data_IF_187342344261
#
_entry.id   IF_187342344261
#
_cell.length_a   1.000
_cell.length_b   1.000
_cell.length_c   1.000
_cell.angle_alpha   90.00
_cell.angle_beta   90.00
_cell.angle_gamma   90.00
#
_symmetry.space_group_name_H-M   'P 1'
#
loop_
_entity.id
_entity.type
_entity.pdbx_description
1 polymer ?
#
# COMPACT_ATOMS: atom_id res chain seq x y z
N UNK A 1 -8.73 -87.10 62.75
CA UNK A 1 -7.41 -86.62 63.83
C UNK A 1 -6.27 -85.41 62.93
N UNK A 2 -5.87 -84.22 63.22
CA UNK A 2 -4.58 -83.73 62.74
C UNK A 2 -4.45 -83.68 61.77
N UNK A 3 -3.61 -82.49 61.43
CA UNK A 3 -3.45 -81.31 61.85
C UNK A 3 -2.70 -79.96 60.43
N UNK A 4 -3.41 -78.62 60.25
CA UNK A 4 -2.69 -77.48 60.46
C UNK A 4 -1.16 -77.64 60.34
N UNK A 5 -0.48 -77.20 58.78
CA UNK A 5 0.12 -76.46 58.66
C UNK A 5 -0.31 -75.43 57.66
N UNK A 6 -0.25 -73.79 58.20
CA UNK A 6 -0.29 -72.33 57.26
C UNK A 6 0.96 -72.06 56.74
N UNK A 7 1.42 -72.12 55.45
CA UNK A 7 2.70 -71.45 55.20
C UNK A 7 1.99 -69.93 54.75
N UNK A 8 2.65 -68.97 55.34
CA UNK A 8 2.55 -67.75 55.15
C UNK A 8 3.43 -67.28 53.77
N UNK A 9 2.39 -66.57 52.35
CA UNK A 9 3.12 -66.47 51.18
C UNK A 9 3.71 -65.27 51.35
N UNK A 10 5.16 -64.54 51.06
CA UNK A 10 5.92 -63.50 51.11
C UNK A 10 5.19 -62.69 49.70
N UNK A 11 4.12 -61.82 49.48
CA UNK A 11 4.03 -60.73 48.44
C UNK A 11 5.24 -60.24 48.04
N UNK A 12 5.88 -59.91 46.70
CA UNK A 12 6.94 -59.42 46.80
C UNK A 12 6.15 -58.26 45.22
N UNK A 13 6.02 -57.26 45.82
CA UNK A 13 5.70 -56.36 44.87
C UNK A 13 6.59 -56.01 43.57
N UNK A 14 6.66 -56.41 42.80
CA UNK A 14 7.26 -55.92 41.30
C UNK A 14 6.39 -54.34 40.89
N UNK A 15 7.66 -53.76 40.96
CA UNK A 15 6.88 -52.33 40.94
C UNK A 15 7.54 -52.60 38.72
N UNK A 16 5.71 -52.75 38.41
CA UNK A 16 6.35 -52.84 36.40
C UNK A 16 6.11 -51.14 36.05
N UNK A 17 7.45 -50.98 35.65
CA UNK A 17 8.02 -49.66 35.12
C UNK A 17 7.32 -49.76 33.70
N UNK A 18 5.99 -49.14 33.39
CA UNK A 18 5.16 -48.95 32.12
C UNK A 18 5.83 -48.15 31.37
N UNK A 19 6.76 -48.07 30.59
CA UNK A 19 7.11 -46.82 29.68
C UNK A 19 6.43 -46.37 28.96
N UNK A 20 5.48 -45.08 29.28
CA UNK A 20 4.31 -44.35 28.29
C UNK A 20 5.34 -43.76 27.54
N UNK A 21 5.42 -44.30 26.72
CA UNK A 21 6.35 -43.54 25.26
C UNK A 21 5.25 -42.30 24.34
N UNK A 22 5.01 -41.49 25.88
CA UNK A 22 4.45 -40.08 24.90
C UNK A 22 4.58 -39.75 23.62
N UNK A 23 4.34 -40.52 22.31
CA UNK A 23 4.31 -40.10 20.95
C UNK A 23 3.53 -38.41 21.27
N UNK A 24 4.49 -37.28 21.25
CA UNK A 24 4.20 -36.02 21.27
C UNK A 24 4.48 -35.96 19.58
N UNK A 25 3.12 -35.71 19.33
CA UNK A 25 2.91 -35.11 17.90
C UNK A 25 2.82 -33.41 17.91
N UNK A 26 4.37 -33.68 17.31
CA UNK A 26 4.51 -31.45 17.14
C UNK A 26 3.93 -31.57 15.99
N UNK A 27 2.56 -31.43 16.25
CA UNK A 27 2.02 -30.28 14.62
C UNK A 27 3.19 -29.39 14.63
N UNK A 28 3.84 -29.45 13.94
CA UNK A 28 4.04 -27.85 13.52
C UNK A 28 3.03 -27.53 12.67
N UNK A 29 2.99 -25.58 12.81
CA UNK A 29 1.70 -25.05 12.22
C UNK A 29 2.00 -25.42 10.74
N UNK A 30 0.96 -25.86 9.88
CA UNK A 30 0.56 -26.32 8.24
C UNK A 30 0.08 -25.04 8.60
N UNK A 31 0.99 -23.72 7.63
CA UNK A 31 0.76 -22.60 7.39
C UNK A 31 -0.92 -22.95 6.04
N UNK A 32 -1.58 -23.11 7.23
CA UNK A 32 -2.94 -23.12 5.80
C UNK A 32 -2.91 -22.11 4.99
N UNK A 33 -2.97 -23.21 3.52
CA UNK A 33 -3.22 -21.91 2.42
C UNK A 33 -4.45 -20.94 2.89
N UNK A 34 -4.47 -19.82 2.88
CA UNK A 34 -5.86 -19.07 3.04
C UNK A 34 -6.18 -18.87 1.62
N UNK A 35 -7.23 -19.09 0.99
CA UNK A 35 -7.78 -18.95 -0.07
C UNK A 35 -8.89 -17.06 0.14
N UNK A 36 -9.22 -16.64 -1.12
CA UNK A 36 -10.26 -15.60 -1.30
C UNK A 36 -11.45 -15.88 -1.31
N UNK A 37 -12.23 -15.24 -0.73
CA UNK A 37 -14.01 -15.84 -1.60
C UNK A 37 -14.30 -14.69 -2.14
N UNK A 38 -14.52 -14.78 -3.52
CA UNK A 38 -15.42 -13.90 -4.88
C UNK A 38 -16.53 -13.93 -4.99
N UNK A 39 -16.75 -13.18 -4.67
CA UNK A 39 -18.81 -13.41 -4.40
C UNK A 39 -19.14 -13.16 -6.24
N UNK A 40 -19.59 -13.51 -6.65
CA UNK A 40 -20.47 -13.48 -8.11
C UNK A 40 -19.08 -13.40 -9.20
N UNK A 41 -18.54 -13.90 -9.06
CA UNK A 41 -17.04 -14.26 -10.20
C UNK A 41 -17.13 -15.84 -10.54
N UNK A 42 -16.58 -15.67 -11.83
CA UNK A 42 -15.92 -16.34 -12.67
C UNK A 42 -14.82 -16.55 -13.02
N UNK A 43 -13.54 -17.40 -12.60
CA UNK A 43 -12.53 -16.88 -13.07
C UNK A 43 -12.37 -18.20 -14.02
N UNK A 44 -13.13 -18.38 -15.33
CA UNK A 44 -13.02 -19.39 -16.44
C UNK A 44 -11.82 -19.83 -17.17
N UNK A 45 -11.64 -21.60 -16.96
CA UNK A 45 -10.41 -22.15 -17.60
C UNK A 45 -9.85 -22.46 -16.61
N UNK A 46 -8.43 -22.75 -17.18
CA UNK A 46 -7.59 -23.87 -16.08
C UNK A 46 -7.88 -24.89 -15.54
N UNK A 47 -9.40 -25.35 -15.37
CA UNK A 47 -9.89 -26.26 -14.60
C UNK A 47 -9.37 -27.67 -15.06
N UNK A 48 -8.52 -28.22 -14.04
CA UNK A 48 -8.04 -29.49 -14.17
C UNK A 48 -8.65 -30.69 -13.17
N UNK A 49 -9.94 -30.40 -12.44
CA UNK A 49 -10.59 -31.51 -11.47
C UNK A 49 -12.18 -30.45 -11.74
N UNK A 50 -12.96 -31.33 -11.29
CA UNK A 50 -14.51 -30.95 -11.29
C UNK A 50 -15.00 -31.72 -9.84
N UNK A 51 -15.68 -31.46 -9.30
CA UNK A 51 -16.37 -32.06 -8.16
C UNK A 51 -18.11 -31.94 -8.29
N UNK A 52 -18.65 -32.75 -8.56
CA UNK A 52 -19.86 -32.61 -8.88
C UNK A 52 -20.62 -32.93 -7.77
N UNK A 53 -21.96 -32.25 -7.49
CA UNK A 53 -22.43 -32.16 -5.58
C UNK A 53 -22.10 -31.82 -4.82
N UNK A 54 -21.30 -30.71 -5.34
CA UNK A 54 -20.53 -29.48 -3.89
C UNK A 54 -21.37 -29.21 -3.10
N UNK A 55 -21.42 -29.63 -1.96
CA UNK A 55 -22.73 -29.37 -1.06
C UNK A 55 -23.14 -27.70 -0.38
N UNK A 56 -21.49 -27.35 -0.75
CA UNK A 56 -21.29 -25.36 -0.58
C UNK A 56 -19.85 -25.12 -0.97
N UNK A 57 -20.44 -23.23 -1.17
CA UNK A 57 -18.75 -22.95 -1.83
C UNK A 57 -17.71 -23.69 -0.70
N UNK A 58 -18.11 -23.52 0.47
CA UNK A 58 -16.82 -23.60 1.65
C UNK A 58 -16.58 -25.15 1.62
N UNK A 59 -17.37 -25.95 1.17
CA UNK A 59 -16.87 -27.74 0.87
C UNK A 59 -15.40 -27.52 -0.60
N UNK A 60 -15.96 -26.61 -1.27
CA UNK A 60 -15.34 -26.35 -2.82
C UNK A 60 -13.64 -25.36 -2.46
N UNK A 61 -14.01 -24.72 -1.68
CA UNK A 61 -12.96 -23.92 -1.06
C UNK A 61 -11.92 -24.92 -0.51
N UNK A 62 -12.37 -25.60 0.53
CA UNK A 62 -11.79 -26.43 0.97
C UNK A 62 -10.50 -27.96 0.29
N UNK A 63 -11.64 -28.31 -0.13
CA UNK A 63 -10.67 -28.88 -1.75
C UNK A 63 -9.85 -28.65 -2.82
N UNK A 64 -9.61 -27.02 -2.65
CA UNK A 64 -8.87 -26.85 -3.56
C UNK A 64 -7.31 -25.97 -2.17
N UNK A 65 -7.92 -25.86 -1.03
CA UNK A 65 -6.90 -25.75 -0.26
C UNK A 65 -6.23 -26.79 0.17
N UNK A 66 -6.51 -28.06 0.39
CA UNK A 66 -6.29 -29.14 0.42
C UNK A 66 -5.37 -29.69 -0.25
N UNK A 67 -5.32 -29.51 -1.88
CA UNK A 67 -5.15 -29.69 -3.03
C UNK A 67 -3.65 -28.44 -3.67
N UNK A 68 -2.71 -29.56 -3.68
CA UNK A 68 -1.89 -28.89 -3.98
C UNK A 68 -1.52 -28.00 -4.78
N UNK A 69 -2.08 -28.67 -6.23
CA UNK A 69 -1.76 -28.56 -7.57
C UNK A 69 -3.08 -27.24 -7.61
N UNK A 70 -3.74 -27.06 -6.85
CA UNK A 70 -5.03 -26.19 -6.66
C UNK A 70 -4.30 -25.29 -6.46
N UNK A 71 -4.54 -23.67 -7.61
CA UNK A 71 -4.63 -21.97 -7.28
C UNK A 71 -5.85 -21.78 -7.06
N UNK A 72 -6.43 -21.90 -7.62
CA UNK A 72 -8.05 -21.36 -7.56
C UNK A 72 -9.23 -22.27 -8.18
N UNK A 73 -10.22 -22.02 -7.60
CA UNK A 73 -11.62 -22.36 -7.45
C UNK A 73 -12.49 -21.50 -8.52
N UNK A 74 -13.40 -22.16 -8.66
CA UNK A 74 -14.84 -21.70 -9.23
C UNK A 74 -15.96 -22.88 -8.77
N UNK A 75 -17.12 -21.86 -7.62
CA UNK A 75 -18.12 -23.03 -7.44
C UNK A 75 -19.26 -22.08 -7.86
N UNK A 76 -19.95 -23.27 -8.89
CA UNK A 76 -21.24 -22.62 -9.52
C UNK A 76 -22.40 -23.32 -8.55
N UNK A 77 -23.46 -22.14 -7.80
CA UNK A 77 -24.28 -22.16 -7.05
C UNK A 77 -26.10 -23.58 -7.22
N UNK A 78 -25.91 -23.13 -8.83
CA UNK A 78 -27.51 -23.95 -8.96
C UNK A 78 -26.79 -25.01 -9.39
N UNK A 79 -25.97 -25.60 -9.81
CA UNK A 79 -25.68 -26.92 -10.50
C UNK A 79 -24.67 -27.55 -9.13
N UNK A 80 -24.28 -26.66 -8.24
CA UNK A 80 -22.95 -27.70 -7.12
C UNK A 80 -21.71 -28.24 -7.87
N UNK A 81 -21.48 -27.81 -8.62
CA UNK A 81 -20.07 -27.84 -10.02
C UNK A 81 -19.10 -27.16 -8.91
N UNK A 82 -18.00 -27.81 -8.29
CA UNK A 82 -16.79 -27.32 -7.90
C UNK A 82 -15.48 -27.43 -8.87
N UNK A 83 -15.70 -26.10 -9.42
CA UNK A 83 -14.04 -26.44 -10.45
C UNK A 83 -13.04 -25.97 -9.89
N UNK A 84 -11.89 -27.17 -9.91
CA UNK A 84 -10.68 -27.07 -9.34
C UNK A 84 -9.76 -26.67 -10.05
N UNK A 85 -8.60 -25.43 -9.99
CA UNK A 85 -7.97 -24.98 -11.39
C UNK A 85 -6.03 -24.93 -11.04
N UNK A 86 -5.54 -24.84 -11.70
CA UNK A 86 -4.07 -24.77 -11.57
C UNK A 86 -3.62 -23.77 -12.48
N UNK A 87 -4.11 -22.85 -12.22
CA UNK A 87 -3.47 -21.21 -12.80
C UNK A 87 -4.60 -20.60 -11.88
N UNK A 88 -4.32 -19.22 -11.97
CA UNK A 88 -5.04 -18.40 -12.03
C UNK A 88 -5.55 -17.20 -12.93
N UNK A 89 -6.95 -18.11 -13.49
CA UNK A 89 -7.72 -17.55 -14.88
C UNK A 89 -8.11 -15.97 -14.43
N UNK A 90 -8.24 -15.07 -14.99
CA UNK A 90 -8.59 -13.58 -15.16
C UNK A 90 -10.08 -14.09 -14.46
N UNK A 91 -10.60 -13.13 -13.50
CA UNK A 91 -11.99 -12.88 -13.07
C UNK A 91 -13.06 -12.11 -14.01
N UNK A 92 -13.83 -12.98 -14.19
CA UNK A 92 -14.97 -12.48 -15.11
C UNK A 92 -16.51 -12.38 -14.24
N UNK A 93 -17.59 -11.38 -14.34
CA UNK A 93 -19.07 -11.36 -13.22
C UNK A 93 -20.05 -12.46 -13.81
N UNK A 94 -19.95 -13.38 -12.96
CA UNK A 94 -21.33 -14.03 -13.01
C UNK A 94 -21.75 -14.13 -11.77
N UNK A 95 -23.01 -14.02 -11.43
CA UNK A 95 -23.83 -14.10 -10.19
C UNK A 95 -23.94 -15.24 -10.20
N UNK A 96 -24.29 -16.55 -10.74
CA UNK A 96 -24.18 -18.08 -10.55
C UNK A 96 -22.71 -18.29 -9.45
N UNK A 97 -21.97 -17.92 -9.59
CA UNK A 97 -20.61 -18.45 -9.56
C UNK A 97 -19.80 -17.34 -8.60
N UNK A 98 -19.14 -18.75 -7.38
CA UNK A 98 -18.27 -18.18 -6.57
C UNK A 98 -16.93 -18.75 -6.45
N UNK A 99 -15.46 -17.72 -6.40
CA UNK A 99 -14.43 -17.98 -7.19
C UNK A 99 -13.57 -17.67 -5.48
N UNK A 100 -12.56 -18.42 -6.04
CA UNK A 100 -11.74 -18.16 -4.71
C UNK A 100 -10.28 -18.71 -5.31
N UNK A 101 -9.27 -18.36 -5.07
CA UNK A 101 -7.34 -17.91 -5.16
C UNK A 101 -6.39 -17.95 -3.73
N UNK A 102 -6.16 -18.90 -3.99
CA UNK A 102 -5.15 -19.78 -3.24
C UNK A 102 -3.88 -18.60 -2.69
N UNK A 103 -4.48 -17.60 -1.75
CA UNK A 103 -3.48 -16.84 -0.70
C UNK A 103 -2.36 -17.67 0.06
N UNK A 104 -1.29 -17.63 -0.49
CA UNK A 104 -0.29 -18.41 0.65
C UNK A 104 -0.07 -17.07 1.27
N UNK A 105 -0.03 -17.23 2.75
CA UNK A 105 0.03 -15.98 3.57
C UNK A 105 1.35 -15.31 3.32
N UNK A 106 0.89 -13.89 2.97
CA UNK A 106 2.75 -12.90 2.85
C UNK A 106 2.24 -12.42 4.11
N UNK A 107 3.14 -12.48 4.76
CA UNK A 107 3.25 -11.79 6.21
C UNK A 107 3.87 -10.13 6.13
N UNK A 108 3.59 -9.98 4.67
CA UNK A 108 4.10 -8.57 4.59
C UNK A 108 2.94 -7.16 4.37
N UNK A 109 1.93 -7.53 4.21
CA UNK A 109 0.99 -6.60 3.59
C UNK A 109 1.18 -5.89 2.53
N UNK A 110 1.92 -6.26 1.27
CA UNK A 110 1.85 -5.75 0.31
C UNK A 110 0.95 -5.45 -0.70
N UNK A 111 -0.27 -6.40 -0.39
CA UNK A 111 -1.61 -6.18 -0.84
C UNK A 111 -2.78 -5.32 -0.38
N UNK A 112 -2.58 -4.08 -0.38
CA UNK A 112 -3.37 -3.43 -0.04
C UNK A 112 -4.74 -3.15 -0.72
N UNK A 113 -5.47 -2.94 -0.45
CA UNK A 113 -7.07 -2.55 -1.00
C UNK A 113 -7.22 -1.74 -2.53
N UNK A 114 -6.90 -1.85 -3.24
CA UNK A 114 -7.79 -0.64 -4.45
C UNK A 114 -8.54 -0.85 -5.36
N UNK A 115 -9.88 -0.20 -5.37
CA UNK A 115 -10.90 -0.25 -6.26
C UNK A 115 -10.55 -0.41 -7.32
N UNK A 116 -11.80 -1.26 -7.85
CA UNK A 116 -11.50 -1.77 -9.43
C UNK A 116 -10.49 -2.57 -9.68
N UNK A 117 -9.37 -3.16 -8.75
CA UNK A 117 -7.93 -4.04 -9.48
C UNK A 117 -8.06 -5.06 -8.15
N UNK A 118 -7.81 -6.32 -8.66
CA UNK A 118 -7.49 -6.92 -7.72
C UNK A 118 -6.44 -7.26 -7.58
N UNK A 119 -5.37 -8.08 -5.84
CA UNK A 119 -4.19 -8.13 -5.64
C UNK A 119 -3.87 -9.77 -5.59
N UNK A 120 -2.99 -10.02 -5.91
CA UNK A 120 -2.57 -11.34 -6.37
C UNK A 120 -1.24 -11.60 -6.09
N UNK A 121 -0.71 -12.07 -5.04
CA UNK A 121 0.79 -11.81 -4.34
C UNK A 121 0.91 -13.53 -4.85
N UNK A 122 2.63 -13.20 -4.95
CA UNK A 122 3.24 -14.43 -5.16
C UNK A 122 2.89 -14.59 -6.70
N UNK A 123 2.61 -14.20 -7.61
CA UNK A 123 1.56 -14.39 -9.02
C UNK A 123 2.05 -13.31 -9.49
N UNK A 124 2.80 -13.91 -10.53
CA UNK A 124 3.24 -13.39 -12.13
C UNK A 124 2.47 -13.84 -13.01
N UNK A 125 1.32 -12.89 -14.27
CA UNK A 125 1.11 -12.66 -14.95
C UNK A 125 2.05 -12.52 -16.33
N UNK A 126 2.52 -13.77 -16.67
CA UNK A 126 3.81 -13.71 -17.53
C UNK A 126 3.07 -12.96 -19.17
N UNK A 127 3.81 -12.01 -19.90
CA UNK A 127 3.63 -11.38 -21.37
C UNK A 127 2.33 -10.62 -21.18
N UNK A 128 1.55 -10.05 -22.26
CA UNK A 128 1.14 -9.02 -22.61
C UNK A 128 1.67 -7.98 -21.92
N UNK A 129 2.57 -7.44 -21.69
CA UNK A 129 3.28 -6.09 -21.58
C UNK A 129 2.97 -5.08 -22.49
N UNK A 130 2.24 -3.89 -22.27
CA UNK A 130 2.48 -2.55 -23.31
C UNK A 130 3.16 -1.69 -22.19
N UNK A 131 3.64 -2.14 -21.49
CA UNK A 131 3.97 -0.39 -20.86
C UNK A 131 4.87 -0.99 -19.52
N UNK A 132 6.23 -0.92 -19.51
CA UNK A 132 6.71 -0.69 -17.89
C UNK A 132 7.05 0.18 -17.60
N UNK A 133 7.20 0.63 -16.18
CA UNK A 133 7.07 1.47 -15.25
C UNK A 133 8.45 0.99 -14.00
N UNK A 134 9.49 1.89 -14.66
CA UNK A 134 10.81 1.46 -13.27
C UNK A 134 10.71 2.32 -12.22
N UNK A 135 11.39 1.95 -11.63
CA UNK A 135 11.44 2.48 -9.88
C UNK A 135 10.02 2.77 -9.50
N UNK A 136 9.16 1.82 -9.66
CA UNK A 136 7.71 1.96 -9.46
C UNK A 136 7.38 1.78 -7.51
N UNK A 137 7.33 2.92 -7.03
CA UNK A 137 7.72 2.57 -5.65
C UNK A 137 6.66 1.93 -4.35
N UNK A 138 5.79 0.64 -5.02
CA UNK A 138 5.12 0.19 -4.50
C UNK A 138 4.11 -1.04 -5.31
N UNK A 139 3.40 -1.64 -5.06
CA UNK A 139 2.53 -2.87 -5.45
C UNK A 139 1.09 -1.40 -5.40
N UNK A 140 1.08 -1.00 -4.07
CA UNK A 140 0.31 0.10 -4.55
C UNK A 140 -0.06 1.42 -5.98
N UNK A 141 1.07 1.12 -5.56
CA UNK A 141 1.55 2.13 -7.22
C UNK A 141 0.98 1.84 -8.79
N UNK A 142 1.11 0.58 -8.64
CA UNK A 142 1.21 -0.38 -9.88
C UNK A 142 -0.25 -0.50 -9.98
N UNK A 143 -1.01 -1.10 -8.54
CA UNK A 143 -2.41 -1.13 -8.85
C UNK A 143 -3.31 0.16 -9.17
N UNK A 144 -2.65 1.21 -8.88
CA UNK A 144 -3.15 2.53 -9.18
C UNK A 144 -3.10 2.76 -10.40
N UNK A 145 -1.84 2.49 -11.24
CA UNK A 145 -1.70 2.60 -12.47
C UNK A 145 -2.74 2.04 -13.51
N UNK A 146 -2.77 0.87 -12.93
CA UNK A 146 -3.83 -0.16 -13.84
C UNK A 146 -5.05 0.19 -13.82
N UNK A 147 -5.50 0.54 -12.43
CA UNK A 147 -6.95 1.24 -12.08
C UNK A 147 -7.08 2.22 -12.95
N UNK A 148 -6.35 3.10 -13.20
CA UNK A 148 -6.79 4.44 -13.83
C UNK A 148 -6.34 4.44 -15.35
N UNK A 149 -5.30 3.24 -15.80
CA UNK A 149 -5.33 3.14 -17.49
C UNK A 149 -6.56 2.23 -18.21
N UNK A 150 -6.88 2.85 -19.19
CA UNK A 150 -8.39 2.45 -19.98
C UNK A 150 -7.45 1.13 -20.44
N UNK A 151 -6.12 1.37 -20.49
CA UNK A 151 -6.01 -0.08 -21.63
C UNK A 151 -5.35 -1.01 -20.63
N UNK A 152 -4.89 -0.58 -19.69
CA UNK A 152 -4.75 -1.51 -18.85
C UNK A 152 -6.13 -2.91 -18.21
N UNK A 153 -5.47 -3.86 -18.48
CA UNK A 153 -6.46 -5.10 -17.99
C UNK A 153 -5.99 -5.94 -16.96
N UNK A 154 -4.16 -5.86 -16.65
CA UNK A 154 -3.80 -6.70 -15.55
C UNK A 154 -2.35 -5.97 -15.47
N UNK A 155 -2.04 -6.20 -14.24
CA UNK A 155 -0.67 -5.65 -13.98
C UNK A 155 0.43 -6.68 -13.34
N UNK A 156 2.00 -6.83 -13.50
CA UNK A 156 2.37 -7.57 -12.10
C UNK A 156 3.96 -6.52 -11.54
N UNK A 157 3.47 -6.23 -10.69
CA UNK A 157 5.06 -5.89 -10.10
C UNK A 157 6.05 -6.57 -9.43
N UNK A 158 7.74 -6.37 -9.79
CA UNK A 158 8.48 -7.09 -9.52
C UNK A 158 9.36 -6.74 -7.97
N UNK A 159 9.51 -6.81 -7.03
CA UNK A 159 9.33 -6.58 -5.92
C UNK A 159 11.02 -6.22 -6.31
N UNK A 160 11.95 -7.11 -6.23
CA UNK A 160 13.36 -6.85 -6.26
C UNK A 160 13.97 -5.95 -7.31
N UNK A 161 12.79 -5.65 -8.29
CA UNK A 161 13.26 -4.93 -9.69
C UNK A 161 12.75 -3.23 -9.52
N UNK A 162 11.86 -3.22 -8.48
CA UNK A 162 10.87 -2.10 -8.58
C UNK A 162 10.45 -2.05 -10.08
N UNK A 163 10.12 -2.93 -10.78
CA UNK A 163 9.54 -2.89 -12.29
C UNK A 163 7.75 -2.95 -11.82
N UNK A 164 7.21 -2.08 -12.60
CA UNK A 164 5.53 -2.24 -12.67
C UNK A 164 5.00 -2.41 -14.37
N UNK A 165 5.00 -3.54 -14.51
CA UNK A 165 4.52 -4.01 -16.00
C UNK A 165 2.95 -3.77 -15.87
N UNK A 166 2.42 -3.23 -17.10
CA UNK A 166 1.19 -3.17 -17.22
C UNK A 166 0.30 -3.83 -18.69
N UNK A 167 -0.14 -4.39 -18.37
CA UNK A 167 -1.08 -5.18 -19.66
C UNK A 167 -2.31 -5.05 -20.18
N UNK A 168 -2.25 -5.35 -21.79
CA UNK A 168 -3.97 -4.77 -22.12
C UNK A 168 -4.37 -6.09 -21.94
N UNK A 169 -3.97 -7.56 -21.86
CA UNK A 169 -5.30 -8.30 -21.39
C UNK A 169 -4.81 -8.97 -20.34
N UNK A 170 -5.35 -10.32 -19.73
CA UNK A 170 -5.58 -11.16 -18.71
C UNK A 170 -4.29 -12.23 -18.74
N UNK A 171 -3.24 -12.14 -18.80
CA UNK A 171 -2.45 -13.61 -18.65
C UNK A 171 -2.55 -14.95 -18.02
N UNK A 172 -2.63 -15.94 -17.56
CA UNK A 172 -2.70 -16.60 -16.83
C UNK A 172 -1.86 -16.70 -15.39
N UNK A 173 -2.28 -16.25 -14.46
CA UNK A 173 -1.09 -16.40 -13.74
C UNK A 173 -0.70 -17.85 -13.42
N UNK A 174 1.06 -17.80 -13.22
CA UNK A 174 1.45 -18.55 -12.29
C UNK A 174 2.24 -18.01 -11.20
N UNK A 175 2.84 -19.01 -9.99
CA UNK A 175 3.62 -18.65 -8.77
C UNK A 175 5.03 -18.18 -8.95
N UNK A 176 4.77 -16.85 -8.47
CA UNK A 176 6.42 -16.60 -8.59
C UNK A 176 6.28 -15.67 -7.20
N UNK A 177 7.62 -16.01 -6.73
CA UNK A 177 7.39 -15.55 -4.97
C UNK A 177 8.04 -13.84 -4.77
N UNK A 178 8.62 -13.49 -5.97
CA UNK A 178 9.32 -11.89 -6.29
C UNK A 178 8.26 -11.38 -7.20
N UNK A 179 7.00 -11.65 -7.28
CA UNK A 179 6.09 -10.91 -7.79
C UNK A 179 4.70 -10.56 -7.20
N UNK A 180 3.92 -9.56 -7.56
CA UNK A 180 2.37 -9.52 -7.11
C UNK A 180 1.95 -8.86 -8.26
N UNK A 181 0.91 -9.84 -8.62
CA UNK A 181 0.15 -9.00 -9.76
C UNK A 181 -1.46 -8.88 -9.28
N UNK A 182 -2.00 -8.41 -10.55
CA UNK A 182 -3.25 -8.03 -9.94
C UNK A 182 -4.46 -7.92 -11.51
N UNK A 183 -5.81 -8.03 -11.78
CA UNK A 183 -6.38 -7.67 -12.70
C UNK A 183 -7.19 -6.72 -12.59
N UNK A 184 -7.80 -5.90 -13.33
CA UNK A 184 -8.87 -4.95 -13.56
C UNK A 184 -10.31 -5.59 -13.35
N UNK A 185 -11.09 -5.93 -12.58
CA UNK A 185 -12.33 -6.36 -12.20
C UNK A 185 -13.06 -5.75 -13.87
N UNK A 186 -13.36 -6.53 -14.68
CA UNK A 186 -14.25 -5.88 -15.19
C UNK A 186 -15.51 -6.56 -15.04
N UNK A 187 -16.46 -5.15 -14.87
CA UNK A 187 -18.08 -5.43 -14.27
C UNK A 187 -18.04 -5.15 -13.08
N UNK A 188 -17.65 -4.36 -12.45
CA UNK A 188 -17.18 -3.38 -11.68
C UNK A 188 -17.18 -2.25 -12.23
N UNK A 189 -18.25 -1.61 -12.46
CA UNK A 189 -18.02 -0.21 -12.94
C UNK A 189 -17.57 0.59 -11.63
N UNK A 190 -16.64 1.62 -12.12
CA UNK A 190 -16.22 2.27 -10.63
C UNK A 190 -16.93 2.66 -9.49
N UNK A 191 -17.25 1.92 -8.41
CA UNK A 191 -18.69 2.56 -7.62
C UNK A 191 -18.99 3.71 -7.94
N UNK A 192 -20.26 3.51 -8.03
CA UNK A 192 -20.89 4.76 -8.96
C UNK A 192 -19.81 6.00 -9.25
N UNK A 193 -18.87 6.02 -10.06
CA UNK A 193 -19.04 7.44 -10.88
C UNK A 193 -20.09 7.63 -10.11
N UNK A 194 -20.06 9.43 -9.91
CA UNK A 194 -21.31 10.27 -9.38
C UNK A 194 -21.84 10.55 -10.80
N UNK A 195 -22.78 10.21 -11.38
CA UNK A 195 -23.76 10.09 -12.57
C UNK A 195 -23.03 11.42 -13.36
N UNK A 196 -22.78 11.18 -14.06
CA UNK A 196 -22.43 12.23 -15.20
C UNK A 196 -22.57 13.32 -14.78
N UNK A 197 -22.27 14.66 -13.96
CA UNK A 197 -22.13 15.92 -14.13
C UNK A 197 -20.85 16.35 -14.66
N UNK A 198 -20.69 16.71 -16.09
CA UNK A 198 -19.93 17.20 -16.72
C UNK A 198 -19.28 18.69 -15.82
N UNK A 199 -18.07 19.34 -16.06
CA UNK A 199 -17.28 19.84 -16.78
C UNK A 199 -16.44 20.55 -15.79
N UNK A 200 -14.95 19.97 -15.59
CA UNK A 200 -13.78 20.46 -15.72
C UNK A 200 -12.39 19.66 -15.65
N UNK A 201 -12.35 19.28 -16.72
CA UNK A 201 -11.13 18.42 -17.04
C UNK A 201 -11.13 18.84 -18.23
N UNK A 202 -9.64 18.97 -18.52
CA UNK A 202 -9.02 19.57 -19.80
C UNK A 202 -7.94 18.79 -19.78
N UNK A 203 -7.75 18.18 -21.14
CA UNK A 203 -6.53 17.02 -22.00
C UNK A 203 -5.96 18.32 -22.09
N UNK A 204 -4.57 18.52 -21.83
CA UNK A 204 -3.18 19.36 -23.06
C UNK A 204 -2.46 18.20 -23.67
N UNK A 205 -2.38 18.32 -24.91
CA UNK A 205 -1.29 17.46 -25.69
C UNK A 205 0.09 18.80 -25.90
N UNK A 206 0.63 17.66 -25.11
CA UNK A 206 1.89 18.64 -25.72
C UNK A 206 2.41 19.82 -25.22
N UNK A 207 2.03 20.01 -23.60
CA UNK A 207 1.40 21.03 -23.31
C UNK A 207 2.92 22.08 -23.03
N UNK A 208 2.97 23.69 -23.51
CA UNK A 208 4.16 24.44 -23.85
C UNK A 208 3.89 25.43 -22.89
N UNK A 209 4.56 26.45 -22.07
CA UNK A 209 5.22 27.19 -21.45
C UNK A 209 6.19 28.13 -22.18
N UNK A 210 5.92 29.59 -22.77
CA UNK A 210 7.27 30.31 -23.03
C UNK A 210 7.70 29.85 -24.51
N UNK A 211 6.81 28.98 -25.28
CA UNK A 211 7.13 28.35 -26.46
C UNK A 211 7.68 26.84 -25.96
N UNK A 212 8.12 26.51 -24.80
CA UNK A 212 9.14 25.35 -24.72
C UNK A 212 7.92 24.11 -24.24
N UNK A 213 7.99 22.77 -24.10
CA UNK A 213 7.65 21.89 -23.34
C UNK A 213 7.51 21.97 -22.25
N UNK A 214 6.63 21.35 -21.40
CA UNK A 214 6.87 21.32 -19.91
C UNK A 214 7.43 19.95 -19.58
N UNK A 215 8.15 20.83 -18.89
CA UNK A 215 9.33 19.65 -18.29
C UNK A 215 8.70 19.15 -16.80
N UNK A 216 9.37 17.50 -17.22
CA UNK A 216 8.51 16.42 -15.93
C UNK A 216 9.02 16.74 -14.90
N UNK A 217 10.15 17.64 -14.35
CA UNK A 217 10.06 18.61 -13.31
C UNK A 217 10.06 19.57 -13.21
N UNK A 218 9.13 19.52 -11.74
CA UNK A 218 8.51 21.04 -11.22
C UNK A 218 10.07 21.69 -11.14
N UNK A 219 10.76 21.34 -10.44
CA UNK A 219 12.24 21.83 -10.45
C UNK A 219 13.46 21.27 -10.96
N UNK A 220 14.64 21.46 -10.91
CA UNK A 220 15.92 20.74 -11.55
C UNK A 220 16.39 19.39 -11.12
N UNK A 221 15.87 18.56 -11.65
CA UNK A 221 16.24 17.14 -11.27
C UNK A 221 15.49 17.16 -9.79
N UNK A 222 14.75 17.32 -9.26
CA UNK A 222 13.34 17.34 -8.13
C UNK A 222 12.31 17.59 -8.85
N UNK A 223 11.24 17.38 -7.44
CA UNK A 223 9.55 17.75 -8.24
C UNK A 223 8.86 16.90 -9.27
N UNK A 224 9.40 15.81 -9.72
CA UNK A 224 9.00 15.04 -11.18
C UNK A 224 7.59 14.73 -11.27
N UNK A 225 7.42 14.51 -12.57
CA UNK A 225 6.05 14.09 -12.83
C UNK A 225 4.55 14.46 -12.02
N UNK A 226 4.26 13.62 -11.48
CA UNK A 226 2.64 14.35 -11.00
C UNK A 226 3.13 15.58 -10.09
N UNK A 227 3.94 16.37 -9.36
CA UNK A 227 4.17 17.42 -8.79
C UNK A 227 4.17 18.82 -9.99
N UNK A 228 5.08 18.45 -10.97
CA UNK A 228 5.43 19.30 -12.42
C UNK A 228 3.95 19.07 -13.14
N UNK A 229 2.83 18.03 -13.17
CA UNK A 229 1.85 18.15 -14.17
C UNK A 229 0.88 18.37 -13.16
N UNK A 230 0.90 18.66 -11.94
CA UNK A 230 -0.16 19.03 -10.94
C UNK A 230 -0.10 21.03 -11.04
N UNK A 231 1.15 21.12 -10.82
CA UNK A 231 1.76 22.81 -11.01
C UNK A 231 0.96 23.21 -12.00
N UNK A 232 1.42 22.40 -13.85
CA UNK A 232 0.43 22.53 -14.91
C UNK A 232 -0.39 23.31 -14.53
N UNK A 233 -1.62 22.11 -14.23
CA UNK A 233 -3.25 22.19 -14.11
C UNK A 233 -3.36 22.99 -13.39
N UNK A 234 -3.13 23.37 -12.12
CA UNK A 234 -2.86 24.66 -11.11
C UNK A 234 -2.87 25.70 -12.32
N UNK A 235 -1.60 26.20 -12.83
CA UNK A 235 -1.54 27.17 -13.32
C UNK A 235 -2.65 27.12 -14.86
N UNK A 236 -3.66 26.26 -15.06
CA UNK A 236 -4.61 25.93 -16.15
C UNK A 236 -6.07 26.04 -15.34
N UNK A 237 -6.08 26.94 -13.94
CA UNK A 237 -7.05 26.71 -13.40
C UNK A 237 -8.11 25.57 -13.10
N UNK A 238 -7.29 24.50 -12.66
CA UNK A 238 -7.67 22.84 -12.09
C UNK A 238 -7.43 22.62 -11.03
N UNK A 239 -7.93 21.79 -10.18
CA UNK A 239 -7.43 21.35 -8.97
C UNK A 239 -5.71 20.74 -9.06
N UNK A 240 -6.08 20.11 -9.72
CA UNK A 240 -4.64 18.94 -10.19
C UNK A 240 -4.68 18.38 -11.42
N UNK A 241 -3.84 17.48 -11.92
CA UNK A 241 -3.41 16.85 -13.13
C UNK A 241 -4.38 15.19 -12.48
N UNK A 242 -5.08 14.99 -13.44
CA UNK A 242 -5.72 13.40 -13.46
C UNK A 242 -4.37 12.43 -13.56
N UNK A 243 -4.31 12.73 -15.02
CA UNK A 243 -2.95 11.87 -15.63
C UNK A 243 -2.25 12.51 -16.52
N UNK A 244 -1.45 11.90 -16.80
CA UNK A 244 0.04 12.44 -17.19
C UNK A 244 1.00 11.48 -18.29
N UNK A 245 1.71 11.89 -19.46
CA UNK A 245 2.48 10.86 -19.95
C UNK A 245 3.19 11.75 -19.98
N UNK A 246 4.47 11.42 -20.47
CA UNK A 246 6.37 12.17 -20.74
C UNK A 246 6.08 11.13 -22.67
N UNK A 247 7.16 12.28 -22.90
CA UNK A 247 8.17 11.95 -23.94
C UNK A 247 9.24 12.61 -24.09
N UNK A 248 10.22 12.42 -24.86
CA UNK A 248 11.24 12.55 -25.54
C UNK A 248 11.23 14.57 -26.05
N UNK A 249 10.93 15.26 -24.98
CA UNK A 249 10.25 16.60 -25.70
C UNK A 249 11.86 17.35 -25.02
N UNK A 250 12.07 18.45 -26.29
CA UNK A 250 13.12 19.27 -26.28
C UNK A 250 12.98 20.39 -27.09
N UNK A 251 13.75 21.90 -26.63
CA UNK A 251 13.56 22.18 -25.21
C UNK A 251 12.65 21.78 -23.78
N UNK A 252 12.82 21.86 -22.84
CA UNK A 252 11.21 21.86 -21.76
C UNK A 252 11.92 22.99 -21.05
N UNK A 253 11.00 23.66 -20.28
CA UNK A 253 10.59 24.41 -19.05
C UNK A 253 10.36 24.20 -17.57
N UNK A 254 11.56 24.01 -17.24
CA UNK A 254 11.46 23.54 -15.73
C UNK A 254 10.48 24.50 -15.09
N UNK A 255 9.03 24.55 -14.41
CA UNK A 255 8.23 25.68 -14.17
C UNK A 255 8.45 26.40 -12.86
N UNK A 256 9.26 25.60 -11.88
CA UNK A 256 9.36 25.84 -10.76
C UNK A 256 10.59 26.63 -10.67
N UNK A 257 11.91 26.61 -11.43
CA UNK A 257 12.82 27.48 -11.60
C UNK A 257 12.82 28.26 -12.73
N UNK A 258 12.14 28.36 -13.25
CA UNK A 258 12.38 29.06 -14.47
C UNK A 258 13.06 29.01 -15.67
N UNK A 259 13.36 27.90 -15.93
CA UNK A 259 14.97 27.69 -16.52
C UNK A 259 14.40 26.50 -18.02
N UNK A 260 15.17 26.71 -18.65
CA UNK A 260 15.08 25.83 -20.10
C UNK A 260 16.22 24.94 -20.12
N UNK A 261 15.80 23.34 -20.12
CA UNK A 261 16.44 22.27 -20.59
C UNK A 261 16.20 22.12 -22.08
N UNK A 262 17.64 22.15 -22.41
CA UNK A 262 17.90 21.63 -23.73
C UNK A 262 19.11 20.69 -24.06
N UNK A 263 19.19 19.99 -23.08
CA UNK A 263 20.53 18.73 -23.11
C UNK A 263 19.94 17.57 -23.77
N UNK A 264 20.83 16.25 -23.45
CA UNK A 264 20.76 15.10 -23.89
C UNK A 264 19.84 14.38 -23.44
N UNK A 265 19.23 14.31 -21.98
CA UNK A 265 18.58 14.19 -20.92
C UNK A 265 17.30 14.27 -20.90
N UNK A 266 17.11 15.94 -21.04
CA UNK A 266 15.48 16.27 -20.84
C UNK A 266 14.06 15.46 -21.32
N UNK A 267 13.29 15.87 -21.05
CA UNK A 267 12.36 15.14 -21.09
C UNK A 267 10.82 15.94 -20.39
N UNK A 268 9.71 16.02 -21.15
CA UNK A 268 9.08 16.93 -21.49
C UNK A 268 7.44 15.95 -20.96
N UNK A 269 6.45 16.41 -21.04
CA UNK A 269 5.12 15.82 -20.85
C UNK A 269 4.69 15.86 -22.53
N UNK A 270 3.98 14.65 -23.30
CA UNK A 270 3.36 15.04 -24.23
C UNK A 270 1.94 14.73 -24.00
N UNK A 271 1.53 14.82 -22.86
CA UNK A 271 -0.27 14.78 -22.16
C UNK A 271 -0.47 14.92 -20.92
N UNK A 272 -1.21 16.00 -20.61
CA UNK A 272 -1.65 15.94 -18.84
C UNK A 272 -3.15 16.21 -19.10
N UNK A 273 -3.98 15.49 -18.20
CA UNK A 273 -5.12 15.78 -18.46
C UNK A 273 -5.00 16.50 -16.60
N UNK A 274 -5.70 17.52 -16.83
CA UNK A 274 -6.01 18.42 -15.79
C UNK A 274 -7.93 18.40 -15.41
N UNK A 275 -7.62 18.45 -14.19
CA UNK A 275 -9.24 18.18 -13.21
C UNK A 275 -9.57 18.49 -12.11
N UNK A 276 -10.62 19.05 -11.86
CA UNK A 276 -11.26 19.44 -11.00
C UNK A 276 -12.26 20.62 -10.70
N UNK A 277 -13.30 21.08 -10.35
CA UNK A 277 -13.99 22.38 -10.21
C UNK A 277 -13.32 23.28 -9.09
N UNK A 278 -12.28 24.37 -8.81
CA UNK A 278 -12.89 25.09 -7.55
C UNK A 278 -14.12 25.53 -7.67
N UNK A 279 -14.92 25.15 -6.75
CA UNK A 279 -16.10 24.90 -6.13
C UNK A 279 -16.60 26.78 -5.65
N UNK A 280 -16.81 27.25 -5.99
CA UNK A 280 -17.73 28.37 -5.33
C UNK A 280 -19.34 28.05 -4.60
N UNK A 281 -19.36 28.43 -3.56
CA UNK A 281 -20.04 28.63 -2.54
C UNK A 281 -21.40 29.30 -3.19
N UNK A 282 -22.83 29.08 -2.34
CA UNK A 282 -24.16 29.91 -3.59
C UNK A 282 -24.40 30.68 -2.50
N UNK A 283 -25.21 31.84 -2.56
CA UNK A 283 -25.68 33.42 -1.81
C UNK A 283 -26.16 33.23 -1.53
N UNK A 284 -25.87 34.60 -0.72
CA UNK A 284 -26.92 35.68 0.36
C UNK A 284 -26.19 35.69 1.73
N UNK A 285 -26.33 37.22 2.24
CA UNK A 285 -26.76 38.34 1.87
C UNK A 285 -25.11 39.37 1.44
N UNK A 286 -25.35 40.80 0.36
CA UNK A 286 -25.57 41.91 0.80
C UNK A 286 -24.05 42.76 1.62
N UNK A 287 -23.07 42.96 1.04
CA UNK A 287 -22.17 44.23 1.55
C UNK A 287 -21.35 44.17 0.52
N UNK A 288 -21.26 45.48 -0.48
CA UNK A 288 -19.75 45.98 -1.31
C UNK A 288 -18.61 46.05 -0.58
N UNK A 289 -17.98 46.13 -1.77
CA UNK A 289 -16.49 46.82 -1.94
C UNK A 289 -15.04 45.99 -1.67
N UNK A 290 -14.90 45.24 -2.58
CA UNK A 290 -13.32 45.19 -2.78
C UNK A 290 -12.32 45.03 -1.51
N UNK A 291 -11.79 43.81 -1.64
CA UNK A 291 -10.35 43.67 -1.27
C UNK A 291 -10.11 41.97 -1.29
N UNK A 292 -8.62 41.99 -2.64
CA UNK A 292 -8.71 40.65 -2.93
C UNK A 292 -7.72 39.67 -1.59
N UNK A 293 -8.31 38.47 -1.56
CA UNK A 293 -7.52 37.96 -1.08
C UNK A 293 -6.41 37.08 -2.05
N UNK A 294 -4.85 37.68 -1.70
CA UNK A 294 -3.60 37.38 -1.96
C UNK A 294 -3.74 35.93 -1.76
N UNK A 295 -3.00 35.34 -2.83
CA UNK A 295 -2.28 33.94 -2.65
C UNK A 295 -1.68 34.10 -1.32
N UNK A 296 -1.47 33.62 0.04
CA UNK A 296 -0.77 33.17 1.07
C UNK A 296 0.45 31.96 0.59
N UNK A 297 1.32 33.50 0.64
CA UNK A 297 2.93 32.49 0.73
C UNK A 297 2.80 30.98 2.00
N UNK A 298 3.23 30.18 1.13
CA UNK A 298 3.62 28.57 1.58
C UNK A 298 3.87 28.84 3.13
N UNK A 299 3.37 28.67 3.90
CA UNK A 299 3.76 29.16 5.55
C UNK A 299 5.59 28.65 5.80
N UNK A 300 5.72 29.41 6.46
CA UNK A 300 7.41 28.80 6.80
C UNK A 300 7.53 27.51 7.27
N UNK A 301 7.95 26.44 7.01
CA UNK A 301 8.53 25.47 7.62
C UNK A 301 8.73 25.57 9.14
N UNK A 302 7.74 24.81 10.09
CA UNK A 302 7.78 25.10 11.14
C UNK A 302 7.80 23.37 11.94
N UNK A 303 7.80 23.65 13.44
CA UNK A 303 7.67 22.57 13.96
C UNK A 303 6.41 21.96 14.29
N UNK A 304 5.56 21.07 13.86
CA UNK A 304 4.30 21.06 14.09
C UNK A 304 3.71 19.85 15.16
N UNK A 305 5.25 18.96 15.50
CA UNK A 305 5.21 18.45 16.97
C UNK A 305 6.29 18.19 17.50
N UNK A 306 6.63 18.10 18.54
CA UNK A 306 7.53 17.86 19.60
C UNK A 306 7.42 17.48 20.86
N UNK A 307 7.95 16.77 21.40
CA UNK A 307 7.47 16.12 22.61
C UNK A 307 9.54 15.55 22.97
N UNK A 308 10.52 16.33 22.52
CA UNK A 308 11.47 15.82 23.16
C UNK A 308 12.03 16.85 24.62
N UNK A 309 12.92 16.34 25.09
CA UNK A 309 13.28 17.49 26.07
C UNK A 309 15.33 16.72 26.56
N UNK A 310 16.02 17.69 27.40
CA UNK A 310 17.22 17.63 27.79
C UNK A 310 17.15 16.53 28.54
N UNK A 311 16.55 16.18 29.41
CA UNK A 311 16.66 15.06 30.70
C UNK A 311 17.25 13.96 30.18
N UNK A 312 17.57 13.16 30.77
CA UNK A 312 18.17 11.47 30.35
C UNK A 312 17.31 10.80 29.94
N UNK A 313 17.50 9.67 29.10
CA UNK A 313 16.79 8.71 28.45
C UNK A 313 16.55 7.29 28.53
N UNK A 314 15.54 7.01 28.83
CA UNK A 314 15.08 5.26 29.05
C UNK A 314 15.07 4.70 27.31
N UNK A 315 15.35 3.40 27.31
CA UNK A 315 14.73 2.84 26.07
C UNK A 315 13.43 2.26 26.32
N UNK A 316 12.24 2.43 25.32
CA UNK A 316 11.29 1.54 25.53
C UNK A 316 9.96 2.45 25.21
N UNK A 317 10.15 3.67 24.38
CA UNK A 317 9.20 4.52 24.30
C UNK A 317 7.56 4.08 23.78
N UNK A 318 6.34 4.59 24.19
CA UNK A 318 5.52 4.14 23.76
C UNK A 318 5.00 5.19 22.82
N UNK A 319 4.34 4.68 21.68
CA UNK A 319 3.55 5.53 20.71
C UNK A 319 2.73 7.00 20.90
N UNK A 320 3.50 7.74 20.38
CA UNK A 320 3.60 9.60 20.94
C UNK A 320 2.11 10.02 19.72
N UNK A 321 1.53 10.46 20.28
CA UNK A 321 0.08 11.22 19.42
C UNK A 321 0.56 12.40 19.35
N UNK A 322 -0.41 13.28 18.12
CA UNK A 322 0.23 14.96 17.70
C UNK A 322 -1.68 14.76 16.83
N UNK A 323 -1.93 16.21 17.31
CA UNK A 323 -3.41 16.82 16.56
C UNK A 323 -2.87 18.15 15.58
N UNK A 324 -3.59 17.76 14.74
CA UNK A 324 -3.36 18.93 13.61
C UNK A 324 -5.16 19.88 13.73
N UNK A 325 -4.86 20.93 13.52
CA UNK A 325 -6.35 21.92 13.25
C UNK A 325 -6.83 22.40 12.04
N UNK A 326 -5.68 22.30 10.94
CA UNK A 326 -5.93 22.91 9.49
C UNK A 326 -4.64 21.94 9.01
N UNK A 327 -4.93 21.51 7.51
CA UNK A 327 -4.15 21.01 7.05
C UNK A 327 -2.60 21.30 6.79
N UNK A 328 -1.64 19.95 7.04
CA UNK A 328 -0.43 20.27 6.78
C UNK A 328 0.72 19.72 6.24
N UNK A 329 1.70 19.76 4.87
CA UNK A 329 2.30 19.04 4.35
C UNK A 329 3.71 18.90 5.18
N UNK A 330 3.28 17.12 5.72
CA UNK A 330 4.53 17.04 6.44
C UNK A 330 5.85 16.53 5.32
N UNK A 331 7.07 17.39 5.74
CA UNK A 331 8.56 17.30 5.35
C UNK A 331 9.30 16.24 5.52
N UNK A 332 9.63 16.94 7.09
CA UNK A 332 10.07 15.72 7.96
C UNK A 332 10.12 15.26 9.31
N UNK A 333 10.60 14.30 9.33
CA UNK A 333 10.54 13.53 11.05
C UNK A 333 11.45 13.00 11.34
N UNK A 334 11.58 13.21 12.89
CA UNK A 334 12.50 12.56 13.60
C UNK A 334 12.37 11.75 14.54
N UNK A 335 13.14 10.40 14.94
CA UNK A 335 12.87 9.76 15.95
C UNK A 335 14.09 9.65 16.82
N UNK A 336 14.41 9.71 18.22
CA UNK A 336 15.50 9.90 18.86
C UNK A 336 15.47 8.19 19.69
N UNK A 337 16.83 7.56 19.32
CA UNK A 337 17.32 6.10 19.96
C UNK A 337 18.31 6.03 20.74
N UNK A 338 18.63 6.66 21.34
CA UNK A 338 19.75 6.98 22.37
C UNK A 338 20.70 5.54 22.63
N UNK A 339 21.83 5.00 22.10
CA UNK A 339 22.37 4.44 22.68
C UNK A 339 22.27 3.41 21.12
N UNK A 340 21.36 2.88 20.52
CA UNK A 340 21.33 2.64 19.20
C UNK A 340 22.62 2.40 18.19
N UNK A 341 22.71 1.76 17.94
CA UNK A 341 23.94 1.38 17.07
C UNK A 341 23.84 0.35 15.62
N UNK A 342 22.78 0.04 15.57
CA UNK A 342 21.98 -0.59 14.50
C UNK A 342 21.61 0.31 13.06
N UNK A 343 21.45 -0.08 12.28
CA UNK A 343 20.54 0.41 10.69
C UNK A 343 19.50 1.17 11.37
N UNK A 344 18.96 2.26 11.16
CA UNK A 344 17.86 2.83 11.15
C UNK A 344 17.19 1.98 10.67
N UNK A 345 15.73 1.63 11.76
CA UNK A 345 14.57 1.24 11.11
C UNK A 345 13.24 1.85 10.36
N UNK A 346 12.02 1.89 10.34
CA UNK A 346 11.32 2.34 10.14
C UNK A 346 9.93 3.31 11.05
N UNK A 347 9.84 4.68 10.29
CA UNK A 347 8.56 5.72 11.42
C UNK A 347 7.11 5.69 10.19
N UNK A 348 6.62 5.70 10.85
CA UNK A 348 4.62 5.33 10.76
C UNK A 348 4.26 6.20 11.18
N UNK A 349 3.41 7.15 10.23
CA UNK A 349 1.81 7.64 10.98
C UNK A 349 1.23 6.80 10.96
N UNK A 350 0.56 6.57 11.51
CA UNK A 350 -1.37 6.45 11.74
C UNK A 350 -2.11 7.30 12.54
N UNK A 351 -3.58 7.05 11.21
CA UNK A 351 -4.76 7.98 11.57
C UNK A 351 -5.24 7.45 13.15
N UNK A 352 -6.36 8.15 13.34
CA UNK A 352 -6.87 8.17 14.93
C UNK A 352 -7.81 6.05 14.63
N UNK A 353 -8.10 5.89 13.70
CA UNK A 353 -8.39 4.40 13.87
C UNK A 353 -7.13 2.88 13.46
N UNK A 354 -6.00 3.90 13.95
CA UNK A 354 -4.63 2.93 13.95
C UNK A 354 -4.81 2.58 12.44
N UNK A 355 -4.97 3.11 11.10
CA UNK A 355 -4.47 2.79 9.81
C UNK A 355 -3.26 3.49 9.61
N UNK A 356 -2.34 2.63 9.32
CA UNK A 356 -1.17 3.13 8.35
C UNK A 356 -1.49 4.37 7.39
N UNK A 357 -1.19 5.53 7.46
CA UNK A 357 -0.74 6.49 6.62
C UNK A 357 0.11 6.43 5.80
N UNK A 358 1.34 5.89 6.06
CA UNK A 358 2.66 6.18 5.30
C UNK A 358 3.10 5.24 6.64
N UNK A 359 4.41 4.47 5.93
CA UNK A 359 5.85 4.25 6.58
C UNK A 359 6.85 4.20 5.80
N UNK A 360 7.87 4.60 6.49
CA UNK A 360 8.95 4.93 5.67
C UNK A 360 10.15 4.74 6.35
N UNK A 361 10.86 3.82 5.14
CA UNK A 361 12.45 3.46 6.23
C UNK A 361 13.28 4.73 6.79
N UNK A 362 13.68 4.86 7.37
CA UNK A 362 14.54 6.08 8.24
C UNK A 362 15.92 5.80 7.85
N UNK A 363 16.43 6.76 7.90
CA UNK A 363 18.47 7.10 7.62
C UNK A 363 18.46 7.84 9.16
N UNK A 364 20.01 7.51 9.37
CA UNK A 364 21.01 8.17 9.98
C UNK A 364 20.67 9.49 9.59
N UNK A 365 20.36 10.01 11.12
CA UNK A 365 20.72 12.05 10.72
C UNK A 365 22.05 12.58 10.24
N UNK A 366 22.54 12.69 9.20
CA UNK A 366 23.38 13.41 8.51
C UNK A 366 24.66 14.77 9.14
N UNK A 367 25.60 14.29 9.61
CA UNK A 367 25.87 15.56 10.20
C UNK A 367 25.67 16.05 11.86
N UNK A 368 25.23 14.45 12.28
CA UNK A 368 24.93 14.16 13.52
C UNK A 368 26.29 13.66 14.30
N UNK A 369 27.08 13.89 15.46
CA UNK A 369 27.87 13.27 15.87
C UNK A 369 27.97 11.29 15.94
N UNK A 370 26.25 11.00 16.25
CA UNK A 370 26.10 9.93 16.06
C UNK A 370 24.68 9.36 15.31
N UNK A 371 25.11 9.66 14.26
CA UNK A 371 23.54 9.76 13.17
C UNK A 371 22.85 8.58 13.75
N UNK A 372 23.05 7.36 13.90
CA UNK A 372 21.97 6.48 14.15
C UNK A 372 20.81 6.05 15.49
N UNK A 373 21.41 7.38 16.66
CA UNK A 373 20.30 7.57 17.49
C UNK A 373 19.32 8.44 16.83
N UNK A 374 19.54 9.20 15.60
CA UNK A 374 18.58 10.11 15.24
C UNK A 374 18.00 9.43 13.68
N UNK A 375 16.50 9.04 14.04
CA UNK A 375 16.13 8.28 12.53
C UNK A 375 15.16 9.24 11.97
N UNK A 376 15.86 9.70 10.73
CA UNK A 376 15.28 10.72 10.34
C UNK A 376 14.12 9.73 8.52
N UNK A 377 13.15 10.99 8.74
CA UNK A 377 12.98 10.30 7.35
C UNK A 377 11.64 11.57 6.79
N UNK A 378 11.61 11.74 5.08
CA UNK A 378 10.88 12.66 4.87
C UNK A 378 9.80 12.50 3.66
N UNK A 379 8.74 12.27 4.74
CA UNK A 379 7.31 11.64 3.90
C UNK A 379 6.64 12.29 2.96
N UNK A 380 6.85 13.46 2.67
CA UNK A 380 6.06 14.19 1.67
C UNK A 380 4.64 13.92 1.42
N UNK A 381 4.09 14.17 2.73
CA UNK A 381 2.73 14.03 2.82
C UNK A 381 1.84 15.26 2.84
N UNK A 382 0.75 15.14 2.56
CA UNK A 382 -0.58 16.30 3.44
C UNK A 382 -1.26 15.25 4.52
N UNK A 383 -1.00 16.03 5.38
CA UNK A 383 -2.18 15.38 6.74
C UNK A 383 -3.41 16.12 6.78
N UNK A 384 -4.46 15.71 6.79
CA UNK A 384 -6.07 16.58 6.93
C UNK A 384 -5.87 16.77 8.63
N UNK A 385 -6.96 17.60 8.95
CA UNK A 385 -7.12 18.16 10.30
C UNK A 385 -7.52 16.40 10.96
N UNK A 386 -6.84 16.54 12.60
CA UNK A 386 -7.19 15.42 13.13
C UNK A 386 -6.37 14.71 13.67
N UNK A 387 -5.96 13.50 14.67
CA UNK A 387 -5.21 13.22 15.47
C UNK A 387 -4.57 12.08 14.71
N UNK A 388 -2.99 12.02 15.26
CA UNK A 388 -2.63 10.48 14.24
C UNK A 388 -1.70 10.09 15.22
N UNK A 389 -0.98 9.13 15.32
CA UNK A 389 -0.14 8.37 15.97
C UNK A 389 1.58 8.13 15.18
N UNK A 390 2.29 8.09 15.73
CA UNK A 390 3.74 7.91 15.49
C UNK A 390 4.16 6.60 15.77
N UNK A 391 4.41 5.56 14.83
CA UNK A 391 4.86 4.67 15.81
C UNK A 391 6.74 4.21 14.83
N UNK A 392 7.63 4.01 15.68
CA UNK A 392 8.47 2.88 15.05
C UNK A 392 8.89 1.43 15.14
N UNK A 393 9.79 1.21 13.89
CA UNK A 393 9.59 -0.88 13.72
C UNK A 393 10.72 -1.18 15.20
N UNK A 394 11.01 -0.67 15.66
CA UNK A 394 11.85 -0.99 16.98
C UNK A 394 11.75 0.01 18.76
N UNK A 395 10.29 -0.25 18.65
CA UNK A 395 10.00 0.94 19.89
C UNK A 395 10.84 0.63 21.21
N UNK A 396 11.23 -1.13 21.50
CA UNK A 396 12.10 -1.02 22.20
C UNK A 396 13.56 -0.18 22.67
N UNK A 397 13.99 0.37 21.40
CA UNK A 397 15.05 1.38 21.35
C UNK A 397 14.44 2.47 21.39
N UNK A 398 13.47 3.07 21.27
CA UNK A 398 13.22 4.84 21.20
C UNK A 398 13.32 5.51 22.65
N UNK A 399 13.85 6.48 22.51
CA UNK A 399 13.81 7.31 23.98
C UNK A 399 12.85 7.88 24.47
N UNK A 400 12.90 7.80 26.02
CA UNK A 400 11.87 8.51 26.15
C UNK A 400 11.88 8.76 27.75
N UNK A 401 11.38 9.64 28.22
CA UNK A 401 11.59 9.78 29.86
C UNK A 401 10.13 10.35 30.67
N UNK A 402 10.16 10.75 32.05
CA UNK A 402 8.80 11.02 32.67
C UNK A 402 8.25 12.27 31.89
N UNK A 403 9.19 13.63 31.22
CA UNK A 403 8.68 14.71 30.87
C UNK A 403 8.25 14.40 29.48
N UNK A 404 8.71 13.64 28.41
CA UNK A 404 7.66 12.90 27.64
C UNK A 404 6.56 12.29 27.45
N UNK A 405 6.27 12.14 29.29
CA UNK A 405 5.18 11.06 29.62
C UNK A 405 5.63 9.28 29.27
N UNK A 406 6.74 9.26 29.08
CA UNK A 406 6.81 7.64 28.80
C UNK A 406 6.81 7.43 27.69
N UNK A 407 6.35 8.67 26.29
CA UNK A 407 6.57 8.11 25.09
C UNK A 407 7.14 8.32 24.25
N UNK A 408 7.83 8.08 23.23
CA UNK A 408 8.67 8.01 22.12
C UNK A 408 9.24 9.52 21.46
N UNK A 409 9.92 9.95 21.77
CA UNK A 409 10.46 10.89 21.67
C UNK A 409 10.52 11.81 19.90
N UNK A 410 9.75 12.40 19.77
CA UNK A 410 9.43 12.85 18.11
C UNK A 410 9.70 13.87 17.86
N UNK A 411 10.18 14.39 17.13
CA UNK A 411 9.88 15.86 15.80
C UNK A 411 9.13 15.88 14.58
N UNK A 412 8.10 16.23 14.05
CA UNK A 412 7.91 16.64 13.20
C UNK A 412 8.04 18.01 12.31
N UNK A 413 8.25 18.10 11.16
CA UNK A 413 8.29 19.10 10.76
C UNK A 413 7.67 19.37 9.64
N UNK A 414 6.97 20.33 9.55
CA UNK A 414 6.21 20.57 8.09
C UNK A 414 5.51 22.27 7.88
N UNK A 415 4.67 22.31 6.64
CA UNK A 415 4.02 23.55 6.68
C UNK A 415 2.72 23.84 6.63
N UNK A 416 2.21 24.50 7.48
CA UNK A 416 0.89 24.42 7.84
C UNK A 416 0.37 25.46 6.25
N UNK A 417 -0.73 24.57 5.87
CA UNK A 417 -1.74 24.89 4.39
C UNK A 417 -2.47 25.73 5.16
N UNK A 418 -2.76 26.95 4.11
CA UNK A 418 -3.57 28.20 4.73
C UNK A 418 -4.97 27.27 4.23
N UNK A 419 -6.03 27.72 4.72
CA UNK A 419 -7.06 27.20 5.01
C UNK A 419 -7.83 27.51 3.25
#
# INVERSE_FOLDING_TARGET
MYAFIAGTAHRTFGAALTVFFAIILISAPAYADTLTMEANTDRMGADYRRIDGSPSVQACHSACAADKQCQAFTYVKSAHHCWLKNGVPGPTPNNDTISGVKKRAVGDGSCATVAGVTCEPNTDRMGADYRRIDNASSVKFCQNQCATDLKCAAYTYVKSAYHCWLKDSVPNGAHNGDTVSGVKLSGAAPAAAPKAESMNSKTYLDPMINGHYVDNCLNWGSNCQKPAADYFCRKKGFSGAISFELANRRPTWVMGDNKVCNEGFCVGFSRIVCGGTTTSAPAGQNGSDDSGMKAGKPGKESVIFYNGNDAGVSSGGRSPHFTISRPVWITNMFTYHYGYRGVPGSIRILNATGAAIGAWQAQGRSGSPQPSYYWEVKPDIVLQPGTYLVETSNPGSWSQNARSGGNGMVEIKGTYLNP
#
